data_IF_969273592621
#
_entry.id   IF_969273592621
#
_cell.length_a   1.000
_cell.length_b   1.000
_cell.length_c   1.000
_cell.angle_alpha   90.00
_cell.angle_beta   90.00
_cell.angle_gamma   90.00
#
_symmetry.space_group_name_H-M   'P 1'
#
loop_
_entity.id
_entity.type
_entity.pdbx_description
1 polymer ?
#
# COMPACT_ATOMS: atom_id res chain seq x y z
N UNK A 1 41.64 -14.64 -44.95
CA UNK A 1 40.16 -14.03 -44.91
C UNK A 1 38.95 -15.02 -44.14
N UNK A 2 39.13 -15.94 -44.36
CA UNK A 2 38.38 -17.00 -43.93
C UNK A 2 38.67 -17.16 -42.29
N UNK A 3 40.02 -17.27 -41.81
CA UNK A 3 40.38 -17.50 -40.78
C UNK A 3 39.93 -16.26 -39.43
N UNK A 4 39.59 -15.18 -39.88
CA UNK A 4 39.65 -13.96 -38.92
C UNK A 4 38.02 -14.23 -39.19
N UNK A 5 37.28 -13.99 -39.45
CA UNK A 5 35.73 -14.03 -40.05
C UNK A 5 35.15 -15.31 -39.46
N UNK A 6 35.85 -16.51 -38.95
CA UNK A 6 35.60 -17.62 -38.26
C UNK A 6 35.77 -17.59 -36.45
N UNK A 7 36.63 -16.69 -36.57
CA UNK A 7 37.25 -15.99 -35.15
C UNK A 7 36.38 -14.65 -34.68
N UNK A 8 35.99 -14.12 -35.87
CA UNK A 8 35.14 -12.84 -35.07
C UNK A 8 33.95 -13.58 -34.70
N UNK A 9 33.21 -14.51 -35.41
CA UNK A 9 32.33 -15.59 -35.32
C UNK A 9 32.06 -16.02 -34.03
N UNK A 10 33.02 -16.62 -33.55
CA UNK A 10 33.31 -17.18 -32.62
C UNK A 10 33.10 -16.98 -31.30
N UNK A 11 34.09 -15.41 -31.57
CA UNK A 11 34.01 -14.38 -30.51
C UNK A 11 32.26 -13.66 -30.03
N UNK A 12 31.62 -13.13 -30.77
CA UNK A 12 30.49 -13.24 -30.96
C UNK A 12 29.29 -14.06 -30.38
N UNK A 13 29.55 -15.24 -30.77
CA UNK A 13 29.21 -16.02 -30.02
C UNK A 13 29.08 -16.99 -28.75
N UNK A 14 30.09 -16.46 -28.45
CA UNK A 14 30.87 -16.50 -26.62
C UNK A 14 30.32 -15.52 -26.16
N UNK A 15 30.37 -14.22 -26.57
CA UNK A 15 29.80 -12.69 -26.14
C UNK A 15 28.55 -12.98 -25.78
N UNK A 16 27.65 -13.18 -26.97
CA UNK A 16 26.16 -13.63 -26.54
C UNK A 16 25.76 -14.59 -25.36
N UNK A 17 26.64 -15.70 -25.51
CA UNK A 17 26.14 -16.72 -24.48
C UNK A 17 26.47 -16.09 -22.78
N UNK A 18 27.59 -15.18 -23.16
CA UNK A 18 27.98 -14.89 -21.65
C UNK A 18 26.91 -13.39 -21.29
N UNK A 19 26.36 -12.78 -22.24
CA UNK A 19 25.32 -11.41 -22.13
C UNK A 19 24.18 -12.01 -21.73
N UNK A 20 24.07 -13.27 -22.00
CA UNK A 20 22.35 -13.97 -21.91
C UNK A 20 22.58 -14.28 -20.85
N UNK A 21 23.69 -15.14 -20.29
CA UNK A 21 23.58 -15.86 -18.39
C UNK A 21 23.92 -14.46 -17.65
N UNK A 22 25.31 -13.48 -17.34
CA UNK A 22 25.07 -12.65 -16.82
C UNK A 22 24.36 -11.55 -16.65
N UNK A 23 23.42 -10.97 -17.52
CA UNK A 23 22.90 -9.98 -17.26
C UNK A 23 21.47 -10.26 -17.61
N UNK A 24 20.80 -11.03 -18.61
CA UNK A 24 19.55 -11.49 -18.30
C UNK A 24 18.90 -12.21 -17.47
N UNK A 25 19.58 -13.11 -17.22
CA UNK A 25 18.75 -14.44 -15.98
C UNK A 25 18.66 -13.12 -14.89
N UNK A 26 19.86 -12.76 -14.29
CA UNK A 26 19.31 -11.28 -12.96
C UNK A 26 18.26 -10.81 -12.77
N UNK A 27 18.07 -10.29 -14.50
CA UNK A 27 17.51 -8.89 -14.79
C UNK A 27 15.63 -9.48 -14.59
N UNK A 28 15.58 -10.61 -15.33
CA UNK A 28 14.32 -11.00 -15.11
C UNK A 28 14.12 -11.52 -14.17
N UNK A 29 14.72 -12.14 -13.00
CA UNK A 29 14.74 -12.50 -11.50
C UNK A 29 14.42 -10.65 -10.36
N UNK A 30 14.57 -10.29 -11.05
CA UNK A 30 14.64 -8.87 -10.41
C UNK A 30 13.36 -8.24 -10.86
N UNK A 31 12.64 -8.42 -11.82
CA UNK A 31 11.08 -8.47 -12.80
C UNK A 31 10.35 -8.77 -12.18
N UNK A 32 10.51 -10.33 -12.02
CA UNK A 32 9.47 -11.13 -11.58
C UNK A 32 9.64 -10.90 -9.85
N UNK A 33 10.42 -10.47 -9.24
CA UNK A 33 10.73 -10.11 -7.87
C UNK A 33 9.66 -8.85 -7.27
N UNK A 34 10.08 -8.05 -8.48
CA UNK A 34 9.16 -6.58 -8.91
C UNK A 34 7.84 -6.75 -8.63
N UNK A 35 7.12 -7.88 -9.66
CA UNK A 35 6.05 -8.66 -9.63
C UNK A 35 5.21 -8.66 -8.75
N UNK A 36 6.09 -9.35 -8.24
CA UNK A 36 5.82 -10.23 -6.95
C UNK A 36 5.59 -9.62 -5.91
N UNK A 37 6.09 -8.22 -5.78
CA UNK A 37 5.81 -7.79 -4.46
C UNK A 37 4.58 -6.84 -4.87
N UNK A 38 4.39 -6.09 -5.91
CA UNK A 38 2.93 -5.61 -6.53
C UNK A 38 1.78 -6.65 -6.11
N UNK A 39 1.92 -7.68 -5.91
CA UNK A 39 0.96 -8.79 -5.62
C UNK A 39 0.90 -9.14 -3.75
N UNK A 40 2.09 -8.05 -3.45
CA UNK A 40 2.13 -8.41 -1.93
C UNK A 40 2.31 -9.79 -1.87
N UNK A 41 3.34 -10.84 -2.27
CA UNK A 41 3.58 -12.12 -2.38
C UNK A 41 5.20 -12.65 -2.53
N UNK A 42 5.71 -11.03 -2.40
CA UNK A 42 7.05 -11.51 -2.09
C UNK A 42 8.04 -11.76 -1.51
N UNK A 43 8.99 -12.89 -1.44
CA UNK A 43 9.76 -13.79 -0.95
C UNK A 43 11.53 -13.31 -1.24
N UNK A 44 11.69 -12.51 -0.52
CA UNK A 44 13.07 -12.05 -0.36
C UNK A 44 14.25 -12.92 -0.79
N UNK A 45 13.71 -14.57 -0.46
CA UNK A 45 14.96 -15.52 -0.62
C UNK A 45 14.42 -15.61 -2.53
N UNK A 46 13.65 -15.12 -2.87
CA UNK A 46 13.79 -15.11 -4.84
C UNK A 46 15.21 -15.00 -5.28
N UNK A 47 14.96 -13.57 -4.32
CA UNK A 47 17.02 -12.95 -5.31
C UNK A 47 18.24 -13.65 -4.36
N UNK A 48 18.03 -14.21 -3.20
CA UNK A 48 19.37 -14.65 -2.57
C UNK A 48 20.01 -15.21 -3.71
N UNK A 49 20.26 -15.36 -4.84
CA UNK A 49 21.07 -15.97 -5.86
C UNK A 49 21.88 -14.78 -6.61
N UNK A 50 20.99 -13.38 -6.57
CA UNK A 50 21.57 -12.30 -7.18
C UNK A 50 21.83 -11.38 -6.15
N UNK A 51 21.45 -11.64 -4.64
CA UNK A 51 22.19 -10.63 -3.58
C UNK A 51 23.59 -11.07 -3.35
N UNK A 52 23.96 -12.16 -3.67
CA UNK A 52 25.08 -12.59 -3.56
C UNK A 52 26.32 -12.51 -4.84
N UNK A 53 25.48 -11.69 -5.30
CA UNK A 53 26.52 -11.32 -6.69
C UNK A 53 27.50 -9.59 -6.11
N UNK A 54 28.78 -9.54 -6.34
CA UNK A 54 29.35 -8.22 -5.88
C UNK A 54 29.02 -7.08 -6.88
N UNK A 55 28.49 -7.37 -8.00
CA UNK A 55 28.46 -6.09 -8.61
C UNK A 55 27.06 -5.25 -8.55
N UNK A 56 26.27 -4.33 -9.32
CA UNK A 56 25.55 -3.12 -9.19
C UNK A 56 24.05 -4.32 -9.56
N UNK A 57 23.85 -5.62 -10.10
CA UNK A 57 22.69 -6.29 -9.94
C UNK A 57 23.15 -6.90 -8.40
N UNK A 58 23.94 -7.20 -7.80
CA UNK A 58 23.65 -7.89 -6.42
C UNK A 58 23.50 -6.30 -5.61
N UNK A 59 23.90 -5.01 -5.54
CA UNK A 59 23.70 -3.87 -4.94
C UNK A 59 22.59 -3.58 -4.84
N UNK A 60 22.13 -3.37 -6.33
CA UNK A 60 20.40 -3.71 -6.53
C UNK A 60 19.25 -4.49 -6.07
N UNK A 61 19.72 -5.45 -6.00
CA UNK A 61 19.15 -6.72 -5.04
C UNK A 61 18.82 -6.36 -4.37
N UNK A 62 19.93 -6.17 -3.03
CA UNK A 62 19.92 -5.96 -1.44
C UNK A 62 19.29 -4.65 -1.58
N UNK A 63 19.62 -3.63 -2.08
CA UNK A 63 18.38 -2.40 -2.10
C UNK A 63 17.06 -2.84 -2.10
N UNK A 64 16.90 -3.40 -3.15
CA UNK A 64 15.38 -3.76 -3.31
C UNK A 64 14.31 -4.58 -2.52
N UNK A 65 15.38 -5.50 -1.80
CA UNK A 65 15.11 -6.24 -0.97
C UNK A 65 14.89 -5.85 0.29
N UNK A 66 15.80 -4.90 0.78
CA UNK A 66 15.84 -3.75 2.16
C UNK A 66 14.23 -2.92 1.92
N UNK A 67 14.27 -2.53 0.58
CA UNK A 67 13.05 -1.02 0.49
C UNK A 67 11.93 -2.41 0.42
N UNK A 68 11.41 -3.63 -0.05
CA UNK A 68 10.52 -4.21 0.21
C UNK A 68 9.99 -4.65 1.46
N UNK A 69 11.13 -4.94 2.38
CA UNK A 69 10.57 -4.81 3.76
C UNK A 69 10.30 -4.15 4.17
N UNK A 70 11.05 -3.04 4.32
CA UNK A 70 10.50 -1.61 4.55
C UNK A 70 9.26 -1.22 4.70
N UNK A 71 8.64 -1.36 3.22
CA UNK A 71 7.51 -0.53 2.77
C UNK A 71 6.50 -1.84 2.88
N UNK A 72 6.39 -3.22 3.17
CA UNK A 72 5.61 -4.05 3.88
C UNK A 72 5.44 -3.66 5.02
N UNK A 73 6.31 -3.59 6.11
CA UNK A 73 6.29 -2.88 7.49
C UNK A 73 5.18 -1.45 7.36
N UNK A 74 5.77 -0.70 7.03
CA UNK A 74 4.91 0.67 7.05
C UNK A 74 3.85 -0.01 6.42
N UNK A 75 3.14 -0.48 5.36
CA UNK A 75 2.07 -0.75 5.16
C UNK A 75 1.17 -1.32 6.01
N UNK A 76 1.31 -2.53 7.07
CA UNK A 76 0.92 -2.90 7.91
C UNK A 76 0.55 -1.96 9.02
N UNK A 77 1.54 -1.58 9.61
CA UNK A 77 1.44 -0.31 10.63
C UNK A 77 0.56 0.89 10.37
N UNK A 78 0.72 1.29 9.08
CA UNK A 78 -0.95 1.90 8.76
C UNK A 78 -1.98 2.01 8.25
N UNK A 79 -2.10 0.38 8.13
CA UNK A 79 -3.14 -0.33 7.89
C UNK A 79 -4.09 -0.54 9.70
N UNK A 80 -2.86 -1.17 10.64
CA UNK A 80 -2.99 -0.69 12.24
C UNK A 80 -3.81 0.25 12.43
N UNK A 81 -3.11 1.27 12.12
CA UNK A 81 -3.47 2.45 12.51
C UNK A 81 -4.63 3.45 12.25
N UNK A 82 -4.79 3.16 10.76
CA UNK A 82 -6.17 3.48 10.28
C UNK A 82 -7.12 2.89 11.15
N UNK A 83 -7.38 1.69 11.34
CA UNK A 83 -8.41 0.54 11.78
C UNK A 83 -8.32 1.28 13.03
N UNK A 84 -7.44 1.31 14.13
CA UNK A 84 -7.81 1.32 15.54
C UNK A 84 -8.02 3.71 15.45
N UNK A 85 -7.94 4.62 14.07
CA UNK A 85 -8.16 5.61 14.40
C UNK A 85 -9.68 5.61 14.03
N UNK A 86 -10.72 4.59 13.25
CA UNK A 86 -11.98 4.64 12.32
C UNK A 86 -12.75 4.13 13.85
N UNK A 87 -11.88 2.72 14.48
CA UNK A 87 -12.59 2.21 15.48
C UNK A 87 -12.99 3.93 17.02
N UNK A 88 -11.80 4.46 16.85
CA UNK A 88 -11.91 5.52 17.71
C UNK A 88 -13.31 6.24 17.45
N UNK A 89 -12.80 6.67 16.00
CA UNK A 89 -13.78 7.50 15.70
C UNK A 89 -15.20 7.08 15.58
N UNK A 90 -15.60 5.85 15.31
CA UNK A 90 -16.75 5.25 15.50
C UNK A 90 -17.41 5.58 16.75
N UNK A 91 -16.51 4.57 18.07
CA UNK A 91 -16.75 5.23 19.09
C UNK A 91 -17.24 6.50 20.16
N UNK A 92 -16.62 7.69 19.73
CA UNK A 92 -16.91 9.29 20.12
C UNK A 92 -18.15 9.12 19.31
N UNK A 93 -18.29 9.25 17.69
CA UNK A 93 -19.48 9.30 17.02
C UNK A 93 -20.55 9.03 17.93
N UNK A 94 -20.32 7.80 18.32
CA UNK A 94 -21.88 6.92 18.90
C UNK A 94 -22.32 7.39 20.43
N UNK A 95 -20.98 7.83 21.29
CA UNK A 95 -21.20 8.52 21.88
C UNK A 95 -21.92 9.66 22.12
N UNK A 96 -21.42 10.73 21.02
CA UNK A 96 -22.07 12.25 20.49
C UNK A 96 -23.48 12.21 20.34
N UNK A 97 -23.68 10.99 19.37
CA UNK A 97 -25.41 10.15 19.04
C UNK A 97 -26.11 10.04 20.35
N UNK A 98 -25.70 9.29 21.24
CA UNK A 98 -26.34 9.64 22.28
C UNK A 98 -27.09 10.59 23.43
N UNK A 99 -26.31 12.04 22.90
CA UNK A 99 -26.40 13.15 23.83
C UNK A 99 -27.50 13.83 22.89
N UNK A 100 -27.49 13.74 21.36
CA UNK A 100 -27.89 14.05 20.87
C UNK A 100 -29.41 13.85 19.94
N UNK A 101 -30.48 14.58 20.25
CA UNK A 101 -31.84 14.14 19.88
C UNK A 101 -31.80 13.23 18.04
N UNK A 102 -32.58 12.46 18.49
CA UNK A 102 -32.89 11.86 17.51
C UNK A 102 -33.15 12.78 15.85
N UNK A 103 -33.90 13.59 15.79
CA UNK A 103 -34.15 14.96 15.26
C UNK A 103 -32.59 15.30 14.57
N UNK A 104 -31.91 15.73 15.18
CA UNK A 104 -30.49 16.46 14.72
C UNK A 104 -29.56 15.65 14.72
N UNK A 105 -29.63 14.60 14.95
CA UNK A 105 -28.60 13.02 14.49
C UNK A 105 -29.05 12.79 12.61
N UNK A 106 -30.23 12.73 12.64
CA UNK A 106 -30.71 12.51 11.27
C UNK A 106 -30.43 13.94 10.46
N UNK A 107 -30.55 15.26 10.96
CA UNK A 107 -30.29 16.07 10.28
C UNK A 107 -28.63 16.34 9.74
N UNK A 108 -28.34 15.75 11.05
CA UNK A 108 -26.48 16.24 10.62
C UNK A 108 -25.36 15.09 9.83
N UNK A 109 -26.15 13.81 10.18
CA UNK A 109 -25.59 12.72 9.71
C UNK A 109 -25.98 11.90 8.64
N UNK A 110 -27.44 12.50 8.28
CA UNK A 110 -28.06 11.77 6.78
C UNK A 110 -28.24 12.70 5.37
N UNK A 111 -27.83 14.31 5.84
CA UNK A 111 -27.28 15.21 4.84
C UNK A 111 -25.99 15.01 4.52
N UNK A 112 -26.18 14.28 3.60
CA UNK A 112 -24.72 14.53 2.40
C UNK A 112 -24.02 15.85 2.03
N UNK A 113 -23.64 16.46 3.15
CA UNK A 113 -22.92 17.69 2.80
C UNK A 113 -23.27 19.20 2.82
N UNK A 114 -24.26 19.18 3.22
CA UNK A 114 -25.25 20.49 2.60
C UNK A 114 -25.65 20.92 3.99
N UNK A 115 -24.95 21.58 5.25
CA UNK A 115 -24.78 21.92 6.28
C UNK A 115 -25.87 23.40 6.24
N UNK A 116 -26.40 24.18 5.00
CA UNK A 116 -27.95 24.86 4.92
C UNK A 116 -28.76 24.61 4.87
N UNK A 117 -29.25 23.46 5.99
CA UNK A 117 -30.50 23.08 6.55
C UNK A 117 -31.61 24.55 6.84
N UNK A 118 -32.22 25.30 5.74
CA UNK A 118 -32.81 26.39 6.01
C UNK A 118 -34.16 26.30 7.32
N UNK A 119 -33.86 26.97 8.53
CA UNK A 119 -34.31 26.20 9.34
C UNK A 119 -35.74 27.08 9.40
N UNK A 120 -36.77 25.99 9.50
CA UNK A 120 -38.41 26.05 9.26
C UNK A 120 -39.06 25.99 10.36
N UNK A 121 -40.20 26.88 11.12
CA UNK A 121 -40.64 27.16 11.95
C UNK A 121 -41.19 25.79 12.28
N UNK A 122 -41.64 25.15 12.96
CA UNK A 122 -42.49 23.93 13.49
C UNK A 122 -43.51 24.26 14.98
N UNK A 123 -45.08 24.08 15.16
CA UNK A 123 -45.59 24.14 15.91
C UNK A 123 -45.18 22.70 16.47
N UNK A 124 -44.61 23.10 17.76
CA UNK A 124 -44.20 21.90 18.78
C UNK A 124 -45.13 22.31 20.38
N UNK A 125 -45.41 20.94 20.17
CA UNK A 125 -45.74 20.55 21.92
C UNK A 125 -44.76 20.34 22.58
N UNK A 126 -44.49 21.29 23.50
CA UNK A 126 -43.61 20.94 24.39
C UNK A 126 -43.88 20.69 26.47
N UNK A 127 -43.70 19.57 26.71
CA UNK A 127 -43.86 18.87 28.14
C UNK A 127 -42.62 19.47 29.40
N UNK A 128 -43.50 19.67 29.85
CA UNK A 128 -42.44 20.35 31.20
C UNK A 128 -42.98 19.32 32.48
N UNK A 129 -42.19 18.94 32.94
CA UNK A 129 -41.87 17.89 34.47
C UNK A 129 -41.07 18.26 35.20
N UNK A 130 -41.27 18.71 36.62
CA UNK A 130 -39.99 18.36 37.90
C UNK A 130 -40.33 17.49 38.31
N UNK A 131 -38.91 17.13 39.33
CA UNK A 131 -39.29 16.67 40.12
C UNK A 131 -39.36 17.22 41.97
N UNK A 132 -40.55 16.83 42.46
CA UNK A 132 -40.84 17.33 44.30
C UNK A 132 -39.94 16.70 45.05
N UNK A 133 -39.26 17.70 45.24
CA UNK A 133 -38.20 16.97 46.93
C UNK A 133 -38.37 16.83 47.84
#
# INVERSE_FOLDING_TARGET
MLLNTVSILGALLIGWGYVARQITAPVVRMTDAAAAFEEQRFDPETLAGVRKRTDELGELARTFTRMAGEVQTRTDTLDRLVAERTSKLENVANRLAKYLSPQIYNSIFSAKGEAAGSLARKNLTIFFSDIEG
#
